data_IF_729713512146
#
_entry.id   IF_729713512146
#
_cell.length_a   1.000
_cell.length_b   1.000
_cell.length_c   1.000
_cell.angle_alpha   90.00
_cell.angle_beta   90.00
_cell.angle_gamma   90.00
#
_symmetry.space_group_name_H-M   'P 1'
#
loop_
_entity.id
_entity.type
_entity.pdbx_description
1 polymer ?
#
# COMPACT_ATOMS: atom_id res chain seq x y z
N UNK A 1 -18.57 -10.82 2.84
CA UNK A 1 -18.15 -9.79 3.14
C UNK A 1 -16.55 -9.75 3.56
N UNK A 2 -15.26 -8.97 3.85
CA UNK A 2 -13.75 -9.24 3.89
C UNK A 2 -14.08 -8.20 5.57
N UNK A 3 -13.38 -8.60 6.41
CA UNK A 3 -13.04 -8.61 7.76
C UNK A 3 -11.87 -7.12 8.08
N UNK A 4 -12.52 -6.26 8.73
CA UNK A 4 -11.49 -5.12 8.62
C UNK A 4 -11.79 -5.23 10.55
N UNK A 5 -10.15 -4.47 11.20
CA UNK A 5 -10.10 -4.71 12.71
C UNK A 5 -10.89 -3.11 12.96
N UNK A 6 -11.22 -1.97 12.39
CA UNK A 6 -11.42 -0.85 12.14
C UNK A 6 -13.12 -0.48 12.06
N UNK A 7 -13.78 0.15 12.88
CA UNK A 7 -14.92 0.05 12.93
C UNK A 7 -15.54 0.83 11.56
N UNK A 8 -17.27 0.32 11.10
CA UNK A 8 -17.49 1.08 10.15
C UNK A 8 -17.66 2.13 10.44
N UNK A 9 -17.62 2.86 11.11
CA UNK A 9 -17.71 4.43 11.63
C UNK A 9 -16.75 5.25 11.25
N UNK A 10 -15.36 4.45 11.67
CA UNK A 10 -14.04 5.41 11.24
C UNK A 10 -13.84 5.08 9.88
N UNK A 11 -14.06 4.13 9.27
CA UNK A 11 -14.20 3.68 8.20
C UNK A 11 -15.20 4.71 7.01
N UNK A 12 -15.89 5.19 7.25
CA UNK A 12 -17.15 5.75 6.83
C UNK A 12 -16.76 6.87 6.92
N UNK A 13 -16.00 7.55 8.28
CA UNK A 13 -15.65 9.30 8.43
C UNK A 13 -14.45 8.79 7.44
N UNK A 14 -13.48 8.48 7.08
CA UNK A 14 -12.32 8.47 6.58
C UNK A 14 -13.04 8.55 5.28
N UNK A 15 -13.50 8.09 4.68
CA UNK A 15 -14.09 7.93 3.03
C UNK A 15 -14.72 9.81 2.82
N UNK A 16 -15.97 9.40 3.76
CA UNK A 16 -16.44 11.08 3.83
C UNK A 16 -15.49 12.24 3.57
N UNK A 17 -14.45 12.04 4.18
CA UNK A 17 -13.24 13.34 3.86
C UNK A 17 -12.79 13.58 2.80
N UNK A 18 -12.29 12.04 2.34
CA UNK A 18 -11.45 12.12 1.94
C UNK A 18 -11.06 12.31 0.43
N UNK A 19 -10.35 13.21 -0.64
CA UNK A 19 -10.40 13.62 -1.78
C UNK A 19 -9.83 13.01 -2.56
N UNK A 20 -9.49 11.80 -3.69
CA UNK A 20 -8.83 11.29 -4.43
C UNK A 20 -9.02 12.40 -5.93
N UNK A 21 -7.53 12.64 -5.94
CA UNK A 21 -7.16 13.41 -7.62
C UNK A 21 -7.12 12.74 -8.69
N UNK A 22 -8.02 12.35 -9.37
CA UNK A 22 -7.81 11.69 -10.40
C UNK A 22 -8.28 12.27 -11.92
N UNK A 23 -7.46 12.04 -12.69
CA UNK A 23 -7.72 12.50 -14.20
C UNK A 23 -7.92 14.32 -14.45
N UNK A 24 -7.21 14.86 -13.43
CA UNK A 24 -7.18 16.48 -12.74
C UNK A 24 -8.72 16.65 -12.20
N UNK A 25 -9.93 16.00 -11.90
CA UNK A 25 -10.30 15.81 -10.79
C UNK A 25 -10.20 15.91 -9.45
N UNK A 26 -11.00 16.27 -8.15
CA UNK A 26 -10.80 16.22 -7.45
C UNK A 26 -12.37 15.14 -6.44
N UNK A 27 -12.49 13.98 -6.48
CA UNK A 27 -13.28 12.98 -6.86
C UNK A 27 -13.50 12.89 -5.26
N UNK A 28 -14.97 12.94 -4.68
CA UNK A 28 -15.24 11.83 -3.61
C UNK A 28 -14.68 10.07 -4.10
N UNK A 29 -14.32 9.28 -2.86
CA UNK A 29 -14.67 7.91 -2.99
C UNK A 29 -15.44 7.64 -3.45
N UNK A 30 -16.74 7.68 -3.62
CA UNK A 30 -17.33 6.73 -4.51
C UNK A 30 -17.65 7.13 -5.80
N UNK A 31 -17.08 8.41 -6.22
CA UNK A 31 -16.64 9.10 -7.46
C UNK A 31 -15.56 8.48 -8.10
N UNK A 32 -14.96 8.22 -7.59
CA UNK A 32 -13.20 7.39 -7.78
C UNK A 32 -13.86 6.17 -7.94
N UNK A 33 -14.29 5.58 -7.42
CA UNK A 33 -14.39 3.93 -7.33
C UNK A 33 -15.26 3.97 -8.63
N UNK A 34 -16.18 4.15 -8.75
CA UNK A 34 -17.30 4.59 -10.33
C UNK A 34 -15.92 4.78 -11.76
N UNK A 35 -14.96 6.10 -11.50
CA UNK A 35 -14.55 5.79 -12.44
C UNK A 35 -13.20 5.53 -12.90
N UNK A 36 -12.65 4.46 -11.90
CA UNK A 36 -11.35 3.92 -11.96
C UNK A 36 -11.65 2.30 -11.77
N UNK A 37 -13.22 1.69 -11.41
CA UNK A 37 -13.29 0.84 -11.48
C UNK A 37 -12.43 -0.39 -10.17
N UNK A 38 -11.82 0.42 -9.46
CA UNK A 38 -11.19 0.17 -7.89
C UNK A 38 -11.65 0.84 -6.57
N UNK A 39 -11.99 -0.30 -6.04
CA UNK A 39 -12.57 -0.37 -4.86
C UNK A 39 -11.60 0.66 -3.82
N UNK A 40 -11.92 1.54 -2.98
CA UNK A 40 -11.02 2.33 -2.27
C UNK A 40 -11.32 1.97 -0.73
N UNK A 41 -9.68 1.07 -0.48
CA UNK A 41 -9.15 0.90 1.04
C UNK A 41 -8.61 2.12 1.67
N UNK A 42 -9.29 2.14 3.02
CA UNK A 42 -8.45 3.20 3.68
C UNK A 42 -7.30 2.21 4.13
N UNK A 43 -7.88 0.94 5.02
CA UNK A 43 -7.26 0.00 5.53
C UNK A 43 -7.24 -1.16 4.68
N UNK A 44 -6.39 -1.85 5.19
CA UNK A 44 -6.35 -3.52 4.24
C UNK A 44 -7.18 -4.10 4.92
N UNK A 45 -7.68 -5.06 4.06
CA UNK A 45 -9.01 -5.91 4.46
C UNK A 45 -8.92 -7.63 3.90
N UNK A 46 -9.09 -8.32 5.45
CA UNK A 46 -8.84 -9.68 5.54
C UNK A 46 -10.06 -10.90 5.09
N UNK A 47 -10.05 -11.69 5.02
CA UNK A 47 -10.89 -12.88 4.40
C UNK A 47 -11.71 -13.38 5.22
N UNK A 48 -11.45 -13.24 6.80
CA UNK A 48 -12.10 -13.52 7.97
C UNK A 48 -11.36 -12.82 8.84
N UNK A 49 -11.75 -12.90 10.37
CA UNK A 49 -11.52 -12.30 11.44
C UNK A 49 -10.44 -13.57 11.60
N UNK A 50 -10.85 -14.40 11.61
CA UNK A 50 -9.82 -15.75 11.67
C UNK A 50 -8.36 -15.70 11.24
N UNK A 51 -8.33 -15.60 9.85
CA UNK A 51 -7.43 -14.58 8.99
C UNK A 51 -6.72 -13.45 9.37
N UNK A 52 -6.87 -12.99 9.89
CA UNK A 52 -6.67 -11.63 10.67
C UNK A 52 -6.03 -12.05 11.81
N UNK A 53 -6.08 -13.00 12.68
CA UNK A 53 -5.78 -13.12 13.81
C UNK A 53 -4.86 -14.02 13.46
N UNK A 54 -4.61 -15.04 12.70
CA UNK A 54 -3.63 -15.99 12.50
C UNK A 54 -2.39 -14.77 12.00
N UNK A 55 -2.40 -13.82 11.39
CA UNK A 55 -1.66 -13.32 10.72
C UNK A 55 -0.69 -12.48 12.26
N UNK A 56 -1.87 -11.67 13.17
CA UNK A 56 -1.43 -11.06 14.22
C UNK A 56 -0.15 -12.50 15.05
N UNK A 57 -1.02 -13.31 15.28
CA UNK A 57 -0.46 -14.31 15.90
C UNK A 57 1.22 -14.28 15.62
N UNK A 58 1.39 -14.56 14.27
CA UNK A 58 2.66 -14.44 13.81
C UNK A 58 3.56 -13.53 13.81
N UNK A 59 2.82 -12.20 13.12
CA UNK A 59 3.71 -11.18 13.18
C UNK A 59 4.29 -10.89 15.33
N UNK A 60 3.51 -10.84 15.77
CA UNK A 60 3.54 -11.06 17.50
C UNK A 60 4.84 -12.25 17.75
N UNK A 61 4.67 -13.72 16.49
CA UNK A 61 5.94 -14.56 17.19
C UNK A 61 7.59 -13.91 16.43
N UNK A 62 7.40 -13.17 15.37
CA UNK A 62 8.52 -12.37 14.85
C UNK A 62 9.21 -11.50 16.08
N UNK A 63 8.03 -10.19 16.53
CA UNK A 63 7.94 -9.27 17.57
C UNK A 63 8.99 -10.02 18.85
N UNK A 64 8.19 -11.29 19.34
CA UNK A 64 8.89 -12.03 20.73
C UNK A 64 10.39 -12.79 20.61
N UNK A 65 10.69 -13.17 19.05
CA UNK A 65 12.03 -13.40 18.90
C UNK A 65 12.89 -12.78 18.32
N UNK A 66 12.77 -11.32 18.90
CA UNK A 66 13.96 -10.01 18.50
C UNK A 66 13.93 -10.29 16.92
N UNK A 67 13.23 -10.67 16.16
CA UNK A 67 13.57 -11.22 14.63
C UNK A 67 13.17 -10.12 13.85
N UNK A 68 12.70 -8.49 13.99
CA UNK A 68 12.00 -7.35 13.91
C UNK A 68 13.47 -6.61 14.00
N UNK A 69 13.59 -5.66 12.59
CA UNK A 69 14.52 -4.65 12.88
C UNK A 69 13.96 -3.48 13.47
N UNK A 70 14.91 -3.03 14.31
CA UNK A 70 14.76 -1.90 15.48
C UNK A 70 14.54 -0.80 14.49
N UNK A 71 14.83 -0.51 13.28
CA UNK A 71 14.27 0.61 12.64
C UNK A 71 12.97 0.52 12.15
N UNK A 72 12.41 -0.70 11.85
CA UNK A 72 10.97 -1.36 11.61
C UNK A 72 9.88 -0.93 12.49
N UNK A 73 10.64 -1.15 14.25
CA UNK A 73 9.68 -1.01 14.95
C UNK A 73 9.40 0.57 15.30
N UNK A 74 10.75 1.45 14.80
CA UNK A 74 10.68 2.54 15.34
C UNK A 74 10.22 3.55 14.51
N UNK A 75 10.10 3.31 12.84
CA UNK A 75 9.32 3.67 11.92
C UNK A 75 7.84 3.70 12.05
N UNK A 76 7.23 2.33 12.91
CA UNK A 76 5.99 2.15 13.28
C UNK A 76 5.45 3.24 14.36
N UNK A 77 6.53 3.49 14.72
CA UNK A 77 6.39 4.35 16.47
C UNK A 77 5.91 5.49 16.14
N UNK A 78 6.93 6.39 15.06
CA UNK A 78 7.39 7.31 14.99
C UNK A 78 6.33 8.08 13.61
N UNK A 79 5.63 6.62 12.98
CA UNK A 79 4.46 7.39 12.26
C UNK A 79 2.97 6.47 12.19
N UNK A 80 3.36 6.04 13.56
CA UNK A 80 1.67 5.58 14.41
C UNK A 80 0.27 6.47 13.95
N UNK A 81 0.42 7.93 13.92
CA UNK A 81 0.17 8.81 13.65
C UNK A 81 -1.09 8.39 12.18
N UNK A 82 -0.15 8.65 10.86
CA UNK A 82 -0.02 8.40 9.74
C UNK A 82 -1.30 6.92 9.61
N UNK A 83 -0.82 5.89 10.35
CA UNK A 83 -0.53 4.61 9.76
C UNK A 83 -2.08 4.47 10.66
N UNK A 84 -2.25 5.05 11.55
CA UNK A 84 -3.68 4.77 12.49
C UNK A 84 -4.78 5.62 11.68
N UNK A 85 -4.68 6.61 11.10
CA UNK A 85 -5.90 7.91 9.96
C UNK A 85 -5.50 7.36 8.89
N UNK A 86 -5.17 6.36 8.49
CA UNK A 86 -4.89 6.14 7.08
C UNK A 86 -4.59 7.17 6.04
N UNK A 87 -3.52 7.57 6.37
CA UNK A 87 -3.04 9.07 5.78
C UNK A 87 -2.37 8.92 4.64
N UNK A 88 -2.25 9.47 3.37
CA UNK A 88 -1.63 8.90 1.96
C UNK A 88 -2.10 10.86 2.13
N UNK A 89 0.03 11.23 1.45
CA UNK A 89 0.58 11.84 1.25
C UNK A 89 -0.25 12.92 -0.06
N UNK A 90 -0.69 13.92 -0.49
CA UNK A 90 -1.82 14.67 -1.31
C UNK A 90 -0.71 13.98 -3.20
N UNK A 91 -1.63 13.85 -3.85
CA UNK A 91 -1.07 13.08 -5.11
C UNK A 91 -1.62 13.10 -5.77
N UNK A 92 -1.97 13.25 -7.26
CA UNK A 92 -2.90 13.03 -8.49
C UNK A 92 -2.28 11.90 -9.21
N UNK A 93 -3.69 11.30 -9.69
CA UNK A 93 -3.45 10.18 -10.51
C UNK A 93 -3.78 10.57 -11.53
N UNK A 94 -2.80 10.04 -12.93
CA UNK A 94 -3.38 10.38 -14.35
C UNK A 94 -2.33 9.43 -15.19
N UNK A 95 -2.78 9.32 -16.18
CA UNK A 95 -2.52 8.54 -17.61
C UNK A 95 -1.47 8.68 -17.54
N UNK A 96 -0.43 8.24 -17.76
CA UNK A 96 0.82 7.55 -18.72
C UNK A 96 1.04 7.59 -19.79
N UNK A 97 0.63 5.99 -20.16
CA UNK A 97 0.56 5.74 -21.16
C UNK A 97 -0.74 4.16 -21.42
N UNK A 98 -0.60 3.84 -23.17
CA UNK A 98 -1.22 2.72 -22.71
C UNK A 98 -0.21 1.37 -22.19
N UNK A 99 1.06 1.31 -22.21
CA UNK A 99 1.92 0.35 -21.51
C UNK A 99 2.24 0.19 -19.81
N UNK A 100 1.98 1.86 -19.87
CA UNK A 100 2.35 1.61 -18.24
C UNK A 100 0.78 2.31 -17.41
N UNK A 101 -0.39 2.47 -17.99
CA UNK A 101 -1.64 2.79 -17.42
C UNK A 101 -1.74 4.41 -16.74
N UNK A 102 -2.27 4.34 -15.48
CA UNK A 102 -2.45 5.09 -14.79
C UNK A 102 -0.88 5.32 -13.45
N UNK A 103 -0.23 6.56 -13.28
CA UNK A 103 0.31 6.64 -12.43
C UNK A 103 0.38 7.87 -11.59
N UNK A 104 0.62 7.81 -10.42
CA UNK A 104 1.01 8.71 -9.29
C UNK A 104 2.07 9.95 -9.08
N UNK A 105 1.46 11.25 -9.22
CA UNK A 105 2.11 12.59 -9.22
C UNK A 105 2.31 13.48 -8.20
N UNK A 106 3.58 13.77 -8.07
CA UNK A 106 3.45 14.88 -6.73
C UNK A 106 2.23 16.21 -6.69
N UNK A 107 1.11 16.21 -5.79
CA UNK A 107 0.93 17.65 -5.73
C UNK A 107 1.38 18.99 -5.07
N UNK A 108 2.11 18.41 -4.22
CA UNK A 108 3.22 19.68 -3.24
C UNK A 108 4.15 18.86 -3.64
N UNK A 109 5.70 19.68 -3.25
CA UNK A 109 6.91 19.44 -2.76
C UNK A 109 6.94 18.55 -1.36
N UNK A 110 7.51 17.07 -1.62
CA UNK A 110 7.80 16.24 -0.85
C UNK A 110 9.28 16.26 -0.50
N UNK A 111 9.62 16.30 1.07
CA UNK A 111 10.94 16.14 1.45
C UNK A 111 11.22 14.69 1.69
N UNK A 112 12.56 15.14 1.17
CA UNK A 112 13.15 13.30 1.87
C UNK A 112 12.59 12.58 3.29
N UNK A 113 12.93 11.42 3.33
CA UNK A 113 12.69 10.60 4.57
C UNK A 113 11.23 10.85 4.73
N UNK A 114 10.12 11.78 4.20
CA UNK A 114 8.44 11.88 4.19
C UNK A 114 7.81 10.71 4.24
N UNK A 115 6.65 10.34 5.09
CA UNK A 115 6.26 9.35 4.63
C UNK A 115 5.29 9.54 3.28
N UNK A 116 5.05 8.58 2.53
CA UNK A 116 3.77 9.00 1.56
C UNK A 116 2.65 8.10 1.83
N UNK A 117 2.68 7.16 2.23
CA UNK A 117 1.42 6.13 2.85
C UNK A 117 1.82 4.67 2.97
N UNK A 118 0.55 3.89 3.42
CA UNK A 118 0.76 2.69 3.54
C UNK A 118 0.45 2.11 2.13
N UNK A 119 0.54 0.93 1.94
CA UNK A 119 0.44 0.10 0.64
C UNK A 119 -0.68 -0.89 1.04
N UNK A 120 -2.11 -0.97 0.99
CA UNK A 120 -3.06 -1.85 1.61
C UNK A 120 -4.13 -2.06 0.14
N UNK A 121 -4.71 -3.30 0.48
CA UNK A 121 -5.37 -3.67 -0.25
C UNK A 121 -5.80 -5.32 0.70
N UNK A 122 -6.52 -6.68 -0.63
CA UNK A 122 -6.57 -7.41 0.23
C UNK A 122 -5.64 -8.78 0.83
N UNK A 123 -5.35 -8.91 2.26
CA UNK A 123 -4.61 -9.47 2.63
C UNK A 123 -5.57 -11.27 2.22
N UNK A 124 -4.19 -11.68 1.82
CA UNK A 124 -4.48 -13.04 2.03
C UNK A 124 -3.35 -14.25 2.22
N UNK A 125 -3.90 -15.27 2.74
CA UNK A 125 -2.35 -16.07 3.07
C UNK A 125 -1.99 -16.50 1.27
N UNK A 126 -0.49 -16.46 1.91
CA UNK A 126 0.11 -16.60 0.46
C UNK A 126 0.06 -18.70 0.42
N UNK A 127 -0.15 -18.84 -0.47
CA UNK A 127 0.07 -20.33 -0.58
C UNK A 127 1.24 -20.63 -1.61
N UNK A 128 2.74 -21.47 -1.56
CA UNK A 128 3.51 -21.71 -2.74
C UNK A 128 2.80 -21.71 -3.89
N UNK A 129 1.99 -22.39 -4.56
CA UNK A 129 1.21 -21.94 -5.93
C UNK A 129 0.45 -21.42 -5.41
N UNK A 130 0.40 -20.01 -5.22
CA UNK A 130 -0.93 -18.88 -5.63
C UNK A 130 -1.15 -18.36 -7.15
N UNK A 131 -1.50 -18.93 -7.78
CA UNK A 131 -2.22 -18.68 -9.16
C UNK A 131 -2.37 -17.71 -9.56
N UNK A 132 -2.92 -16.92 -8.43
CA UNK A 132 -3.55 -15.42 -8.41
C UNK A 132 -2.52 -14.38 -7.94
N UNK A 133 -1.26 -15.14 -8.24
CA UNK A 133 -0.07 -13.69 -7.98
C UNK A 133 -0.36 -12.70 -9.26
N UNK A 134 -0.12 -10.98 -8.66
CA UNK A 134 -0.64 -10.32 -10.21
C UNK A 134 0.39 -9.08 -9.90
N UNK A 135 0.55 -8.43 -10.75
CA UNK A 135 1.67 -7.44 -10.46
C UNK A 135 1.15 -6.03 -9.36
N UNK A 136 0.30 -6.40 -8.63
CA UNK A 136 -0.09 -5.52 -7.67
C UNK A 136 -0.45 -6.39 -5.90
N UNK A 137 0.15 -7.45 -6.20
CA UNK A 137 0.94 -7.90 -5.16
C UNK A 137 1.97 -8.11 -3.98
N UNK A 138 1.84 -7.18 -3.05
CA UNK A 138 3.18 -7.31 -2.10
C UNK A 138 3.04 -8.36 -1.05
N UNK A 139 4.26 -9.42 -1.32
CA UNK A 139 4.28 -10.42 -0.41
C UNK A 139 5.02 -9.66 1.22
N UNK A 140 4.65 -10.12 2.00
CA UNK A 140 4.87 -9.92 3.57
C UNK A 140 5.06 -10.85 4.51
N UNK A 141 6.08 -11.07 5.24
CA UNK A 141 7.18 -10.05 5.27
C UNK A 141 8.28 -10.45 3.85
N UNK A 142 8.93 -9.50 3.43
CA UNK A 142 10.08 -9.37 3.04
C UNK A 142 11.30 -10.57 3.04
N UNK A 143 12.45 -10.74 2.58
CA UNK A 143 13.34 -11.68 3.50
C UNK A 143 13.85 -10.68 4.61
N UNK A 144 14.63 -11.26 5.69
CA UNK A 144 14.61 -12.93 5.67
C UNK A 144 13.41 -13.80 6.83
N UNK A 145 12.32 -13.10 6.53
CA UNK A 145 11.34 -14.07 7.44
C UNK A 145 10.15 -14.58 6.61
N UNK A 146 10.55 -15.12 5.44
CA UNK A 146 10.41 -16.16 4.93
C UNK A 146 9.51 -17.52 5.29
N UNK A 147 9.24 -17.60 6.25
CA UNK A 147 7.96 -18.80 6.93
C UNK A 147 6.76 -18.20 7.25
N UNK A 148 6.92 -16.66 7.29
CA UNK A 148 5.20 -16.35 7.38
C UNK A 148 5.06 -15.87 6.07
N UNK A 149 3.88 -15.92 5.64
CA UNK A 149 3.51 -14.76 4.17
C UNK A 149 1.99 -15.17 4.01
N UNK A 150 1.81 -13.85 4.28
CA UNK A 150 0.69 -13.30 3.74
C UNK A 150 1.22 -12.17 2.17
N UNK A 151 0.09 -11.94 1.69
CA UNK A 151 0.31 -11.52 0.33
C UNK A 151 -1.04 -10.07 0.48
N UNK A 152 -0.37 -8.67 0.12
CA UNK A 152 -1.55 -7.68 -0.23
C UNK A 152 -1.66 -7.52 -1.62
N UNK A 153 -2.97 -7.62 -1.78
CA UNK A 153 -3.49 -7.74 -3.42
C UNK A 153 -4.14 -6.42 -3.50
N UNK A 154 -3.72 -5.71 -3.88
CA UNK A 154 -4.01 -4.30 -4.34
C UNK A 154 -4.84 -3.88 -6.07
N UNK A 155 -5.11 -5.50 -6.47
CA UNK A 155 -5.54 -5.32 -8.05
C UNK A 155 -7.29 -4.77 -8.02
N UNK A 156 -7.71 -5.10 -7.18
CA UNK A 156 -9.07 -4.58 -7.52
C UNK A 156 -9.61 -3.38 -5.82
N UNK A 157 -9.31 -3.69 -5.18
CA UNK A 157 -9.21 -3.51 -3.70
C UNK A 157 -7.88 -2.58 -3.36
N UNK A 158 -7.78 -1.25 -3.07
CA UNK A 158 -6.38 -0.95 -2.85
C UNK A 158 -7.06 0.95 -2.38
N UNK A 159 -5.55 1.65 -1.94
CA UNK A 159 -5.66 2.98 -2.02
C UNK A 159 -4.89 3.32 -3.34
N UNK A 160 -4.41 5.00 -3.23
CA UNK A 160 -3.74 5.49 -4.27
C UNK A 160 -2.02 5.13 -4.56
N UNK A 161 -1.79 4.53 -3.33
CA UNK A 161 0.07 3.61 -3.56
C UNK A 161 0.04 2.80 -4.48
N UNK A 162 -1.29 2.09 -4.69
CA UNK A 162 -1.44 1.05 -6.11
C UNK A 162 -0.86 1.41 -7.53
N UNK A 163 -0.91 3.25 -7.67
CA UNK A 163 -0.66 3.59 -8.72
C UNK A 163 1.15 4.41 -8.56
N UNK A 164 1.55 3.98 -7.53
CA UNK A 164 2.69 4.42 -7.57
C UNK A 164 3.37 3.34 -8.20
N UNK A 165 4.65 3.40 -9.66
CA UNK A 165 5.31 2.63 -10.66
C UNK A 165 6.75 1.95 -10.51
N UNK A 166 7.02 1.30 -11.21
CA UNK A 166 8.30 0.90 -11.01
C UNK A 166 8.98 1.82 -11.27
N UNK A 167 10.22 2.08 -10.90
CA UNK A 167 11.67 2.82 -11.79
C UNK A 167 12.72 2.05 -11.06
N UNK A 168 13.90 1.91 -12.32
CA UNK A 168 15.31 1.45 -11.36
C UNK A 168 16.12 2.91 -10.83
N UNK A 169 15.13 3.71 -11.21
CA UNK A 169 15.63 4.90 -10.19
C UNK A 169 14.60 5.41 -9.72
N UNK A 170 14.77 5.02 -8.75
CA UNK A 170 12.98 5.62 -7.80
C UNK A 170 13.75 6.74 -6.86
N UNK A 171 12.23 7.52 -6.45
CA UNK A 171 12.29 8.27 -5.69
C UNK A 171 11.57 8.36 -4.50
N UNK A 172 10.98 7.01 -4.37
CA UNK A 172 10.50 6.24 -3.32
C UNK A 172 10.87 5.15 -2.87
N UNK A 173 11.14 4.68 -1.91
CA UNK A 173 11.25 3.51 -0.99
C UNK A 173 9.88 2.36 -0.14
N UNK A 174 10.15 1.74 -0.90
CA UNK A 174 9.02 0.87 0.50
C UNK A 174 9.73 0.41 1.81
N UNK A 175 9.32 -0.43 2.59
CA UNK A 175 9.85 -0.31 3.76
C UNK A 175 8.68 -1.03 4.75
N UNK A 176 9.13 -2.58 5.49
CA UNK A 176 8.46 -3.40 6.50
C UNK A 176 8.12 -2.27 7.67
N UNK A 177 6.84 -1.77 7.89
CA UNK A 177 7.05 -1.17 9.15
C UNK A 177 6.29 -2.04 10.56
N UNK A 178 7.23 -2.08 11.66
CA UNK A 178 6.17 -3.07 13.02
C UNK A 178 5.46 -1.56 13.69
N UNK A 179 4.33 -1.69 13.80
CA UNK A 179 3.10 -1.22 14.76
C UNK A 179 2.25 -2.12 15.27
N UNK A 180 2.60 -2.03 16.98
CA UNK A 180 1.71 -3.08 17.61
C UNK A 180 1.72 -4.49 17.33
N UNK A 181 2.76 -4.85 17.24
CA UNK A 181 3.17 -6.30 16.85
C UNK A 181 2.52 -6.54 15.55
N UNK A 182 1.98 -5.35 14.60
CA UNK A 182 1.37 -5.77 13.44
C UNK A 182 2.26 -5.60 12.02
N UNK A 183 2.79 -5.97 11.05
CA UNK A 183 3.86 -5.27 10.02
C UNK A 183 2.67 -4.72 9.02
N UNK A 184 3.06 -3.73 8.64
CA UNK A 184 2.90 -2.77 7.69
C UNK A 184 3.76 -2.71 6.02
N UNK A 185 3.11 -1.84 4.89
CA UNK A 185 4.45 -1.70 4.13
C UNK A 185 3.78 -0.66 3.87
N UNK A 186 5.21 -0.01 4.19
CA UNK A 186 4.61 1.90 3.95
C UNK A 186 6.05 2.29 2.89
N UNK A 187 5.37 3.31 2.07
CA UNK A 187 6.55 4.10 1.09
C UNK A 187 6.88 5.53 1.81
N UNK A 188 8.42 6.01 1.74
CA UNK A 188 8.45 6.99 1.86
C UNK A 188 9.96 7.72 0.92
N UNK A 189 9.61 9.21 0.96
CA UNK A 189 10.61 9.54 -0.45
C UNK A 189 12.05 9.40 0.31
N UNK A 190 13.51 8.70 -1.04
CA UNK A 190 14.10 8.91 -0.39
C UNK A 190 15.17 10.18 -1.06
N UNK A 191 14.68 11.45 -1.59
CA UNK A 191 14.87 12.47 -1.48
C UNK A 191 13.55 13.48 -1.82
N UNK A 192 14.62 14.97 -1.67
CA UNK A 192 12.99 15.84 -1.99
C UNK A 192 13.30 15.58 -3.25
N UNK A 193 11.44 15.67 -3.32
CA UNK A 193 10.68 15.38 -4.79
C UNK A 193 9.72 16.27 -4.97
N UNK A 194 10.29 17.57 -6.01
CA UNK A 194 9.04 18.34 -6.81
C UNK A 194 7.64 18.06 -6.70
N UNK A 195 6.77 19.27 -6.82
CA UNK A 195 5.46 18.90 -7.20
C UNK A 195 5.43 18.71 -8.56
N UNK A 196 4.63 17.94 -9.10
CA UNK A 196 4.26 17.50 -10.42
C UNK A 196 5.05 16.40 -10.83
N UNK A 197 6.11 15.89 -9.84
CA UNK A 197 7.08 14.71 -10.36
C UNK A 197 6.28 13.23 -10.04
N UNK A 198 6.87 12.31 -11.02
CA UNK A 198 5.93 11.15 -11.10
C UNK A 198 6.56 10.14 -9.92
N UNK A 199 5.90 9.60 -8.86
CA UNK A 199 5.93 8.94 -7.88
C UNK A 199 6.51 7.42 -8.13
N UNK A 200 8.06 6.79 -8.15
CA UNK A 200 7.89 5.49 -8.86
C UNK A 200 8.90 4.90 -7.44
N UNK A 201 9.11 3.48 -7.40
CA UNK A 201 9.97 2.87 -6.40
C UNK A 201 10.23 1.67 -6.92
N UNK A 202 11.33 0.94 -6.10
CA UNK A 202 11.74 -0.76 -6.94
C UNK A 202 10.42 -1.16 -6.72
N UNK A 203 10.35 -2.43 -7.35
CA UNK A 203 9.33 -3.39 -6.97
C UNK A 203 10.25 -4.71 -6.38
N UNK A 204 11.58 -4.92 -6.75
CA UNK A 204 12.38 -5.71 -6.18
C UNK A 204 12.69 -7.00 -7.70
N UNK A 205 13.47 -7.46 -7.54
CA UNK A 205 14.11 -8.52 -8.18
C UNK A 205 13.06 -9.52 -8.79
N UNK A 206 11.92 -10.09 -7.89
CA UNK A 206 11.39 -10.93 -8.10
C UNK A 206 9.76 -10.81 -9.03
N UNK A 207 9.62 -9.50 -9.51
CA UNK A 207 9.11 -8.65 -10.42
C UNK A 207 8.69 -8.66 -11.65
N UNK A 208 9.94 -9.13 -11.69
CA UNK A 208 10.53 -8.97 -13.49
C UNK A 208 9.40 -9.50 -14.32
N UNK A 209 8.80 -10.16 -14.56
CA UNK A 209 7.59 -10.36 -15.25
C UNK A 209 6.15 -9.77 -14.91
N UNK A 210 6.37 -9.16 -13.71
CA UNK A 210 4.73 -8.11 -12.59
C UNK A 210 5.24 -6.74 -12.90
N UNK A 211 6.93 -6.13 -13.56
CA UNK A 211 7.00 -4.84 -14.03
C UNK A 211 5.98 -4.38 -14.43
N UNK A 212 4.82 -4.57 -15.12
CA UNK A 212 3.30 -3.85 -15.71
C UNK A 212 2.51 -3.93 -15.17
N UNK A 213 2.20 -3.11 -13.85
CA UNK A 213 1.24 -2.69 -13.44
C UNK A 213 0.28 -1.74 -14.32
N UNK A 214 -0.59 -3.28 -15.07
CA UNK A 214 -1.68 -2.60 -16.08
C UNK A 214 -3.05 -2.22 -15.21
N UNK A 215 -3.85 -1.31 -15.37
CA UNK A 215 -5.13 -1.19 -14.27
C UNK A 215 -5.98 -1.78 -15.68
N UNK A 216 -6.77 -2.91 -15.84
CA UNK A 216 -7.53 -2.95 -16.57
C UNK A 216 -8.63 -1.33 -17.00
N UNK A 217 -8.40 -1.08 -18.02
CA UNK A 217 -9.37 -0.26 -18.67
C UNK A 217 -10.55 -1.04 -18.20
N UNK A 218 -11.77 0.03 -17.53
CA UNK A 218 -12.70 -0.38 -17.65
C UNK A 218 -13.74 -0.49 -19.05
#
# INVERSE_FOLDING_TARGET
MYYCPNSPETIAHIRAKHKIHFEGKALSVDEFEKESGVFYLPFSRYRSIKSYHRIVRQCKRLVNLDAVERESLWLGTYHAKELNSAWVQPMHIRWVSEELGYGAFASRPIRSGAFIGEYVGLVKWYAPFDLNSNAYCFRCPSAPYYWIRYTIDAQNYGNEIRYIKHSNTPNCESRGVCLNDFFHVCLFAMRDIPAGEQLCYDYGKFSEGTRKKLVPIP
#
